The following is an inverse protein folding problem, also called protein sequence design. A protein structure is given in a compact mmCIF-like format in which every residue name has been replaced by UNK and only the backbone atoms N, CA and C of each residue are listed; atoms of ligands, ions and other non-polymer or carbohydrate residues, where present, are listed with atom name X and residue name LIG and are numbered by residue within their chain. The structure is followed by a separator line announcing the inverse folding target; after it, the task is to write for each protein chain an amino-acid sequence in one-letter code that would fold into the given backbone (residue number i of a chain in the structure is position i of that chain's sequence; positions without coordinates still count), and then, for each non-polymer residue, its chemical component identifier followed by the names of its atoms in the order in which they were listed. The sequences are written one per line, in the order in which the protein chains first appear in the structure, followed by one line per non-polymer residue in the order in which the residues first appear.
data_IF_091651236317
#
_entry.id   IF_091651236317
#
_cell.length_a   1.000
_cell.length_b   1.000
_cell.length_c   1.000
_cell.angle_alpha   90.00
_cell.angle_beta   90.00
_cell.angle_gamma   90.00
#
_symmetry.space_group_name_H-M   'P 1'
#
loop_
_entity.id
_entity.type
_entity.pdbx_description
1 polymer ?
#
# COMPACT_ATOMS: atom_id res chain seq x y z
N UNK A 1 7.29 -2.92 -11.64
CA UNK A 1 8.33 -1.93 -12.18
C UNK A 1 9.80 -2.33 -11.32
N UNK A 2 10.59 -1.72 -12.20
CA UNK A 2 12.37 -2.71 -10.77
C UNK A 2 12.03 -1.29 -10.47
N UNK A 3 12.03 -1.31 -8.56
CA UNK A 3 12.53 -0.32 -7.91
C UNK A 3 14.09 0.49 -8.31
N UNK A 4 13.76 1.92 -8.51
CA UNK A 4 15.41 2.34 -8.74
C UNK A 4 15.91 2.91 -7.56
N UNK A 5 15.44 2.40 -6.09
CA UNK A 5 16.08 2.46 -5.31
C UNK A 5 16.77 1.53 -4.63
N UNK A 6 18.27 1.65 -4.31
CA UNK A 6 19.09 0.70 -3.88
C UNK A 6 18.55 0.68 -2.35
N UNK A 7 18.28 -0.51 -2.30
CA UNK A 7 18.15 -0.80 -0.30
C UNK A 7 19.57 -0.75 0.20
N UNK A 8 19.54 -0.03 1.45
CA UNK A 8 20.90 -0.62 2.72
C UNK A 8 21.14 -2.20 2.61
N UNK A 9 21.81 -2.99 2.55
CA UNK A 9 22.34 -4.14 3.02
C UNK A 9 22.36 -3.85 4.37
N UNK A 10 21.15 -4.57 4.84
CA UNK A 10 21.19 -5.48 6.36
C UNK A 10 21.16 -6.79 6.63
N UNK A 11 21.36 -7.61 8.09
CA UNK A 11 21.10 -8.61 8.29
C UNK A 11 19.78 -9.29 8.26
N UNK A 12 19.65 -10.42 7.70
CA UNK A 12 18.20 -10.94 7.87
C UNK A 12 17.79 -11.47 9.20
N UNK A 13 16.75 -11.10 9.57
CA UNK A 13 15.88 -11.32 11.10
C UNK A 13 14.70 -12.09 10.55
N UNK A 14 14.19 -12.89 11.44
CA UNK A 14 12.45 -13.73 11.33
C UNK A 14 11.52 -13.33 12.26
N UNK A 15 10.32 -12.74 12.12
CA UNK A 15 9.28 -12.69 12.79
C UNK A 15 8.09 -13.73 12.27
N UNK A 16 8.35 -14.94 13.29
CA UNK A 16 7.42 -16.07 12.63
C UNK A 16 7.50 -16.27 10.98
N UNK A 17 7.09 -16.28 10.08
CA UNK A 17 6.77 -16.33 8.97
C UNK A 17 7.49 -15.21 7.63
N UNK A 18 7.89 -13.98 8.71
CA UNK A 18 7.59 -13.02 7.54
C UNK A 18 9.24 -12.06 7.82
N UNK A 19 10.43 -12.39 6.99
CA UNK A 19 11.67 -11.96 7.10
C UNK A 19 11.69 -10.47 6.82
N UNK A 20 12.61 -10.16 7.66
CA UNK A 20 13.28 -8.68 7.51
C UNK A 20 14.25 -8.55 7.38
N UNK A 21 14.58 -7.62 6.64
CA UNK A 21 15.80 -7.39 6.51
C UNK A 21 16.94 -8.61 5.20
N UNK A 22 17.94 -8.59 4.82
CA UNK A 22 18.65 -8.99 3.68
C UNK A 22 17.76 -9.22 2.69
N UNK A 23 17.52 -8.11 1.86
CA UNK A 23 16.73 -8.13 0.98
C UNK A 23 15.50 -8.60 0.84
N UNK A 24 15.14 -8.64 1.74
CA UNK A 24 13.33 -9.35 1.60
C UNK A 24 12.32 -7.88 1.47
N UNK A 25 11.04 -8.30 1.29
CA UNK A 25 10.28 -7.37 1.21
C UNK A 25 9.92 -6.40 2.24
N UNK A 26 9.56 -4.93 2.27
CA UNK A 26 9.50 -4.11 3.27
C UNK A 26 8.10 -4.73 4.15
N UNK A 27 8.18 -5.18 5.22
CA UNK A 27 6.82 -5.31 6.15
C UNK A 27 6.18 -4.44 6.34
N UNK A 28 4.69 -4.15 6.60
CA UNK A 28 3.57 -3.36 7.27
C UNK A 28 3.36 -3.93 8.75
N UNK A 29 3.57 -3.23 9.93
CA UNK A 29 3.21 -3.73 10.95
C UNK A 29 2.38 -2.35 11.10
N UNK A 30 1.47 -3.25 11.80
CA UNK A 30 0.16 -2.01 13.03
C UNK A 30 0.04 -2.83 14.15
N UNK A 31 -0.82 -2.23 15.33
CA UNK A 31 -0.93 -2.89 16.88
C UNK A 31 -2.04 -2.85 17.10
N UNK A 32 -2.97 -3.29 17.85
CA UNK A 32 -4.09 -3.54 18.09
C UNK A 32 -4.08 -2.32 19.48
N UNK A 33 -5.68 -1.63 19.62
CA UNK A 33 -5.90 -0.85 20.38
C UNK A 33 -7.09 -1.54 21.67
N UNK A 34 -7.10 -2.68 20.88
CA UNK A 34 -8.13 -3.57 22.07
C UNK A 34 -6.91 -3.99 23.25
N UNK A 35 -7.83 -4.07 24.55
CA UNK A 35 -7.50 -4.62 25.40
C UNK A 35 -6.93 -6.34 25.38
N UNK A 36 -5.42 -6.34 25.14
CA UNK A 36 -5.08 -8.43 25.26
C UNK A 36 -5.71 -9.16 25.74
N UNK A 37 -6.34 -8.77 26.79
CA UNK A 37 -6.72 -10.06 27.67
C UNK A 37 -8.28 -10.25 27.21
N UNK A 38 -8.95 -9.18 26.32
CA UNK A 38 -10.16 -9.40 25.42
C UNK A 38 -9.52 -10.49 24.18
N UNK A 39 -9.58 -11.67 24.86
CA UNK A 39 -9.36 -12.53 22.87
C UNK A 39 -9.81 -12.18 21.62
N UNK A 40 -11.07 -12.38 22.01
CA UNK A 40 -12.06 -12.46 20.72
C UNK A 40 -12.11 -11.14 20.19
N UNK A 41 -12.37 -10.04 20.57
CA UNK A 41 -12.46 -8.26 19.92
C UNK A 41 -10.47 -8.27 19.43
N UNK A 42 -9.61 -8.61 20.22
CA UNK A 42 -8.32 -8.32 19.32
C UNK A 42 -8.25 -9.43 18.58
N UNK A 43 -8.58 -10.73 18.79
CA UNK A 43 -8.52 -11.30 17.02
C UNK A 43 -9.64 -10.69 16.12
N UNK A 44 -10.63 -10.55 16.58
CA UNK A 44 -11.13 -9.59 15.29
C UNK A 44 -10.33 -8.26 14.30
N UNK A 45 -9.71 -7.64 15.62
CA UNK A 45 -8.95 -6.44 15.09
C UNK A 45 -7.99 -6.76 14.01
N UNK A 46 -7.81 -8.02 14.52
CA UNK A 46 -6.05 -8.96 14.00
C UNK A 46 -6.42 -9.15 12.50
N UNK A 47 -7.81 -10.14 12.46
CA UNK A 47 -8.19 -10.68 11.10
C UNK A 47 -8.37 -9.17 10.05
N UNK A 48 -9.07 -7.87 10.52
CA UNK A 48 -9.17 -6.96 9.66
C UNK A 48 -7.96 -6.09 9.81
N UNK A 49 -6.64 -6.16 10.12
CA UNK A 49 -5.75 -5.53 10.37
C UNK A 49 -4.71 -6.69 9.06
N UNK A 50 -5.10 -8.08 8.80
CA UNK A 50 -4.33 -8.80 8.17
C UNK A 50 -5.27 -8.46 6.60
N UNK A 51 -6.47 -8.44 6.70
CA UNK A 51 -7.39 -8.08 5.41
C UNK A 51 -6.73 -6.87 4.47
N UNK A 52 -6.24 -5.61 5.91
CA UNK A 52 -5.75 -4.50 4.94
C UNK A 52 -4.40 -4.73 4.59
N UNK A 53 -3.61 -5.96 4.68
CA UNK A 53 -2.72 -6.12 3.88
C UNK A 53 -1.47 -5.42 5.64
N UNK A 54 -1.86 -5.76 6.59
CA UNK A 54 -0.83 -5.97 8.04
C UNK A 54 -0.08 -7.56 7.77
N UNK A 55 1.03 -7.02 7.72
CA UNK A 55 1.64 -8.07 7.63
C UNK A 55 2.36 -8.79 9.00
N UNK A 56 2.50 -8.26 10.09
CA UNK A 56 3.00 -8.56 11.35
C UNK A 56 2.19 -7.34 12.24
N UNK A 57 1.50 -7.93 13.73
CA UNK A 57 0.60 -7.20 14.43
C UNK A 57 1.38 -6.98 15.73
N UNK A 58 1.20 -6.01 16.80
CA UNK A 58 1.63 -6.01 17.73
C UNK A 58 0.37 -5.87 18.84
N UNK A 59 0.65 -6.37 19.76
CA UNK A 59 -0.42 -6.51 20.96
C UNK A 59 0.49 -5.81 22.46
N UNK A 60 -0.26 -4.96 23.13
CA UNK A 60 -0.06 -4.51 24.20
C UNK A 60 0.36 -6.13 25.46
N UNK A 61 1.49 -6.40 26.30
CA UNK A 61 1.43 -7.13 27.24
C UNK A 61 2.14 -6.48 28.81
N UNK A 62 1.11 -5.99 29.28
CA UNK A 62 2.00 -4.77 30.59
C UNK A 62 1.07 -5.91 31.77
N UNK A 63 0.13 -6.11 31.47
CA UNK A 63 -0.06 -7.55 32.75
C UNK A 63 -0.68 -8.48 33.05
N UNK A 64 -0.49 -9.87 33.80
CA UNK A 64 -0.89 -11.24 33.66
C UNK A 64 -1.83 -12.04 32.80
N UNK A 65 -3.00 -11.23 32.58
CA UNK A 65 -4.44 -11.13 31.87
C UNK A 65 -3.93 -11.08 30.46
N UNK A 66 -2.78 -10.40 30.29
CA UNK A 66 -2.70 -9.65 28.70
C UNK A 66 -1.75 -10.89 28.20
N UNK A 67 -1.07 -11.47 28.75
CA UNK A 67 -0.34 -12.69 28.36
C UNK A 67 -0.81 -14.01 28.47
N UNK A 68 -1.80 -14.22 29.29
CA UNK A 68 -2.54 -15.24 29.11
C UNK A 68 -4.00 -15.29 27.63
N UNK A 69 -4.32 -13.74 27.60
CA UNK A 69 -4.93 -13.77 25.96
C UNK A 69 -4.20 -13.86 24.91
N UNK A 70 -2.77 -13.55 25.22
CA UNK A 70 -1.68 -13.82 23.84
C UNK A 70 -1.83 -15.14 23.58
N UNK A 71 -1.70 -15.81 24.69
CA UNK A 71 -1.82 -17.91 24.36
C UNK A 71 -2.34 -17.98 23.67
N UNK A 72 -4.14 -17.41 23.95
CA UNK A 72 -4.97 -18.05 22.76
C UNK A 72 -4.69 -17.11 21.90
N UNK A 73 -4.85 -16.18 21.96
CA UNK A 73 -4.58 -14.99 20.44
C UNK A 73 -3.17 -15.75 19.11
N UNK A 74 -1.93 -16.56 20.12
CA UNK A 74 -1.25 -16.32 18.95
C UNK A 74 -1.64 -17.44 18.08
N UNK A 75 -1.82 -18.88 18.33
CA UNK A 75 -2.37 -19.77 17.55
C UNK A 75 -3.38 -19.72 16.53
N UNK A 76 -3.93 -18.59 16.86
CA UNK A 76 -5.32 -18.31 16.23
C UNK A 76 -5.03 -16.92 15.18
N UNK A 77 -3.76 -16.38 15.28
CA UNK A 77 -3.39 -15.42 14.14
C UNK A 77 -3.47 -15.54 13.07
N UNK A 78 -3.77 -14.69 11.85
CA UNK A 78 -3.45 -15.33 10.68
C UNK A 78 -1.90 -14.64 10.07
N UNK A 79 -1.58 -13.61 11.50
CA UNK A 79 -0.48 -13.24 11.13
C UNK A 79 0.98 -13.03 11.94
N UNK A 80 2.27 -12.66 12.07
CA UNK A 80 2.78 -12.91 13.17
C UNK A 80 2.59 -11.60 14.15
N UNK A 81 2.28 -12.91 16.16
CA UNK A 81 2.08 -11.97 16.68
C UNK A 81 3.46 -10.84 17.45
N UNK A 82 3.77 -9.67 17.88
CA UNK A 82 4.96 -9.18 18.51
C UNK A 82 4.05 -8.38 20.45
N UNK A 83 4.88 -9.09 21.32
CA UNK A 83 4.47 -8.69 22.11
C UNK A 83 5.11 -7.27 23.17
N UNK A 84 4.31 -6.37 22.62
CA UNK A 84 4.91 -5.05 23.50
C UNK A 84 4.62 -4.74 25.50
N UNK A 85 6.10 -4.53 24.93
CA UNK A 85 6.56 -4.71 26.80
C UNK A 85 7.30 -2.85 26.98
N UNK A 86 6.37 -2.95 28.64
CA UNK A 86 6.38 -1.67 28.84
C UNK A 86 7.45 -1.33 29.50
N UNK A 87 7.08 -1.84 31.03
CA UNK A 87 7.86 -1.61 32.00
C UNK A 87 8.53 -2.79 32.77
N UNK A 88 7.81 -4.15 32.59
CA UNK A 88 8.41 -5.41 33.43
C UNK A 88 8.91 -5.95 32.69
N UNK A 89 10.21 -6.53 32.68
CA UNK A 89 10.65 -7.72 32.21
C UNK A 89 10.12 -8.97 32.46
N UNK A 90 9.43 -9.48 33.43
CA UNK A 90 8.68 -10.61 33.77
C UNK A 90 7.31 -10.73 32.34
N UNK A 91 6.86 -9.64 32.16
CA UNK A 91 5.73 -9.49 31.16
C UNK A 91 6.63 -10.09 29.88
N UNK A 92 8.03 -9.78 29.51
CA UNK A 92 8.51 -10.29 28.41
C UNK A 92 8.79 -11.76 28.57
N UNK A 93 9.31 -12.37 29.54
CA UNK A 93 8.92 -13.77 29.95
C UNK A 93 7.78 -14.91 29.18
N UNK A 94 6.87 -14.20 30.39
CA UNK A 94 5.60 -14.50 29.68
C UNK A 94 4.83 -14.82 28.87
N UNK A 95 4.98 -13.50 27.90
CA UNK A 95 4.70 -13.40 26.31
C UNK A 95 5.73 -14.45 25.63
N UNK A 96 7.24 -14.78 25.94
CA UNK A 96 7.02 -15.96 25.50
C UNK A 96 7.20 -16.81 25.79
N UNK A 97 6.05 -16.98 26.46
CA UNK A 97 5.57 -18.84 27.39
C UNK A 97 4.83 -18.51 26.44
N UNK A 98 3.65 -18.00 26.14
CA UNK A 98 2.83 -17.37 25.27
C UNK A 98 2.41 -17.82 23.80
N UNK A 99 4.44 -17.78 23.42
CA UNK A 99 4.56 -18.10 21.66
C UNK A 99 4.15 -16.99 21.21
N UNK A 100 4.53 -15.74 21.48
CA UNK A 100 4.53 -15.09 20.42
C UNK A 100 6.40 -14.87 19.32
N UNK A 101 6.06 -14.49 18.44
CA UNK A 101 6.67 -13.99 17.03
C UNK A 101 7.79 -13.31 17.79
N UNK A 102 7.63 -12.14 18.50
CA UNK A 102 8.75 -11.26 18.35
C UNK A 102 8.16 -10.51 19.99
N UNK A 103 9.30 -9.89 20.03
CA UNK A 103 9.60 -8.50 21.59
C UNK A 103 9.56 -7.25 20.65
N UNK A 104 8.96 -6.35 21.62
CA UNK A 104 8.81 -4.87 21.83
C UNK A 104 9.57 -4.70 23.18
N UNK A 105 10.75 -3.98 23.45
CA UNK A 105 11.60 -3.16 24.40
C UNK A 105 11.95 -1.96 24.21
N UNK A 106 11.63 -1.20 25.17
CA UNK A 106 12.04 0.58 25.07
C UNK A 106 12.79 0.88 25.95
N UNK A 107 14.33 0.60 25.48
CA UNK A 107 15.22 1.33 26.55
C UNK A 107 15.14 2.29 27.46
N UNK A 108 14.18 2.89 27.01
CA UNK A 108 13.78 4.14 28.60
C UNK A 108 13.04 3.99 29.61
N UNK A 109 12.47 2.41 29.56
CA UNK A 109 11.10 1.97 30.64
C UNK A 109 11.83 0.64 30.83
N UNK A 110 12.77 0.08 30.68
CA UNK A 110 13.41 -1.20 31.12
C UNK A 110 14.92 -0.81 30.74
N UNK A 111 15.82 -0.02 32.01
CA UNK A 111 17.17 0.14 32.66
C UNK A 111 17.76 -0.84 32.70
N UNK A 112 17.34 -2.01 34.02
CA UNK A 112 18.48 -2.48 34.12
C UNK A 112 19.20 -3.57 33.40
N UNK A 113 20.76 -3.85 33.23
CA UNK A 113 21.15 -4.74 32.26
C UNK A 113 20.68 -5.34 32.69
N UNK A 114 20.56 -6.20 33.83
CA UNK A 114 20.51 -7.62 34.35
C UNK A 114 19.27 -8.24 33.63
N UNK A 115 18.30 -7.56 33.37
CA UNK A 115 16.41 -7.83 32.87
C UNK A 115 16.65 -7.80 31.19
N UNK A 116 17.34 -6.99 31.00
CA UNK A 116 17.43 -6.73 29.61
C UNK A 116 18.66 -7.95 28.82
N UNK A 117 19.59 -8.78 29.78
CA UNK A 117 20.45 -9.62 29.26
C UNK A 117 19.27 -11.04 29.62
N UNK A 118 18.98 -11.02 30.55
CA UNK A 118 18.17 -12.42 30.91
C UNK A 118 16.68 -12.44 29.93
N UNK A 119 16.16 -11.58 29.09
CA UNK A 119 15.00 -11.20 27.97
C UNK A 119 15.93 -11.51 26.88
N UNK A 120 16.92 -10.80 26.60
CA UNK A 120 17.81 -11.22 25.47
C UNK A 120 18.37 -12.98 24.94
N UNK A 121 18.65 -13.54 26.86
CA UNK A 121 19.27 -14.75 26.39
C UNK A 121 17.60 -15.77 26.35
N UNK A 122 16.77 -15.50 26.92
CA UNK A 122 15.41 -16.80 26.78
C UNK A 122 14.95 -16.38 25.31
N UNK A 123 15.07 -14.88 24.89
CA UNK A 123 14.65 -15.30 23.17
C UNK A 123 15.82 -15.91 22.31
N UNK A 124 16.82 -15.51 22.45
CA UNK A 124 18.08 -16.40 22.18
C UNK A 124 17.61 -17.94 21.52
N UNK A 125 17.54 -18.32 23.17
CA UNK A 125 17.11 -19.66 22.53
C UNK A 125 15.83 -20.10 22.40
N UNK A 126 14.95 -19.33 22.09
CA UNK A 126 13.49 -19.20 21.47
C UNK A 126 13.36 -19.27 19.85
N UNK A 127 14.49 -18.62 20.12
CA UNK A 127 14.62 -18.14 18.46
C UNK A 127 13.70 -16.83 17.61
N UNK A 128 13.22 -15.74 19.29
CA UNK A 128 12.33 -14.07 19.22
C UNK A 128 13.27 -13.50 18.87
N UNK A 129 12.82 -12.83 17.73
CA UNK A 129 13.55 -11.49 17.08
C UNK A 129 13.08 -10.47 18.61
N UNK A 130 13.71 -9.28 18.85
CA UNK A 130 13.49 -7.92 19.78
C UNK A 130 14.11 -6.82 18.69
N UNK A 131 12.65 -6.14 18.97
CA UNK A 131 12.89 -4.45 18.45
C UNK A 131 13.20 -4.07 19.70
N UNK A 132 14.27 -3.19 19.35
CA UNK A 132 14.72 -1.98 20.15
C UNK A 132 13.80 -1.02 19.42
N UNK A 133 12.80 -0.36 21.05
CA UNK A 133 12.52 0.77 20.40
C UNK A 133 12.57 2.28 21.02
N UNK A 134 13.09 2.93 20.86
CA UNK A 134 13.72 3.97 21.34
C UNK A 134 12.66 5.16 20.80
N UNK A 135 11.95 5.71 21.63
CA UNK A 135 11.35 6.86 21.70
C UNK A 135 11.48 8.32 21.98
N UNK A 136 11.72 9.36 21.27
CA UNK A 136 12.27 10.62 21.75
C UNK A 136 11.54 10.88 22.99
N UNK A 137 10.44 10.68 23.38
CA UNK A 137 9.71 11.08 24.52
C UNK A 137 9.76 10.22 25.46
N UNK A 138 10.49 9.24 25.73
CA UNK A 138 10.82 8.49 26.20
C UNK A 138 12.51 7.83 26.33
N UNK A 139 13.28 9.67 26.12
CA UNK A 139 14.33 8.68 26.30
C UNK A 139 15.11 8.80 27.45
N UNK A 140 16.29 8.53 27.60
CA UNK A 140 17.19 7.83 28.91
C UNK A 140 16.96 9.21 29.54
N UNK A 141 16.67 9.81 30.75
CA UNK A 141 17.21 11.09 31.51
C UNK A 141 18.94 11.32 31.59
N UNK A 142 19.53 10.45 31.52
CA UNK A 142 21.00 11.17 31.39
C UNK A 142 21.58 11.14 30.25
N UNK A 143 20.76 10.72 28.95
CA UNK A 143 21.07 11.16 27.61
C UNK A 143 20.35 12.62 27.20
N UNK A 144 19.17 12.40 27.76
CA UNK A 144 18.29 13.64 27.77
C UNK A 144 19.42 14.89 28.34
N UNK A 145 19.99 14.63 29.23
CA UNK A 145 21.18 15.69 29.82
C UNK A 145 22.25 16.15 29.13
N UNK A 146 22.77 14.90 29.08
CA UNK A 146 24.27 14.87 28.22
C UNK A 146 24.17 15.66 26.65
N UNK A 147 22.89 15.23 26.29
CA UNK A 147 22.87 16.17 24.90
C UNK A 147 21.89 17.35 24.72
N UNK A 148 21.50 18.09 25.90
CA UNK A 148 20.77 19.18 25.98
C UNK A 148 19.33 19.03 25.30
N UNK A 149 18.65 17.61 25.66
CA UNK A 149 17.44 17.70 24.76
C UNK A 149 17.42 15.96 24.22
N UNK A 150 15.91 16.16 23.44
CA UNK A 150 15.95 15.36 22.14
C UNK A 150 16.68 15.72 21.14
N UNK A 151 17.44 15.00 20.57
CA UNK A 151 18.91 15.13 19.58
C UNK A 151 18.86 13.45 18.86
N UNK A 152 18.95 13.75 17.43
CA UNK A 152 19.21 12.26 16.59
C UNK A 152 20.40 11.64 17.35
N UNK A 153 21.60 11.94 17.66
CA UNK A 153 22.61 11.35 18.33
C UNK A 153 22.76 10.99 19.76
N UNK A 154 21.66 11.82 20.54
CA UNK A 154 21.18 10.92 21.90
C UNK A 154 20.29 9.77 21.26
N UNK A 155 19.34 9.38 20.52
CA UNK A 155 18.66 8.78 19.95
C UNK A 155 19.01 7.30 19.73
N UNK A 156 20.66 7.91 18.55
CA UNK A 156 21.09 6.48 17.99
C UNK A 156 22.19 5.89 19.49
N UNK A 157 22.67 6.70 20.26
CA UNK A 157 23.04 6.36 21.51
C UNK A 157 22.98 5.68 22.37
N UNK A 158 21.44 5.67 22.77
CA UNK A 158 20.45 5.26 23.30
C UNK A 158 19.81 3.22 22.93
N UNK A 159 20.23 3.30 21.27
CA UNK A 159 20.06 2.49 20.79
C UNK A 159 21.61 1.40 21.12
N UNK A 160 22.53 2.34 20.63
CA UNK A 160 23.97 1.48 20.66
C UNK A 160 24.10 1.02 22.11
N UNK A 161 23.61 1.38 23.38
CA UNK A 161 23.78 0.75 24.66
C UNK A 161 22.85 -0.17 24.62
N UNK A 162 21.83 -0.75 24.05
CA UNK A 162 20.74 -1.97 24.21
C UNK A 162 21.49 -2.51 23.37
N UNK A 163 22.34 -2.68 21.90
CA UNK A 163 23.17 -3.39 21.15
C UNK A 163 24.48 -4.10 22.06
N UNK A 164 24.75 -3.27 22.54
CA UNK A 164 25.96 -3.81 23.93
C UNK A 164 25.45 -4.11 25.07
N UNK A 165 24.30 -4.82 25.49
CA UNK A 165 24.13 -5.55 26.38
C UNK A 165 23.53 -6.91 25.47
N UNK A 166 23.11 -6.32 24.47
CA UNK A 166 22.67 -7.87 23.70
C UNK A 166 23.76 -8.61 22.85
N UNK A 167 24.76 -7.79 22.57
CA UNK A 167 26.27 -8.28 22.20
C UNK A 167 27.10 -9.13 23.34
N UNK A 168 26.55 -9.02 24.69
CA UNK A 168 27.67 -9.23 25.77
C UNK A 168 27.02 -10.93 25.91
N UNK A 169 25.96 -11.34 25.81
CA UNK A 169 24.71 -12.39 25.78
C UNK A 169 24.95 -13.23 24.21
N UNK A 170 25.73 -12.64 23.32
CA UNK A 170 26.02 -12.67 21.75
C UNK A 170 24.37 -13.04 21.44
N UNK A 171 23.05 -12.17 21.51
CA UNK A 171 22.21 -11.69 21.16
C UNK A 171 22.19 -11.25 19.59
N UNK A 172 21.23 -11.53 18.11
CA UNK A 172 21.95 -10.90 17.36
C UNK A 172 20.54 -11.01 16.31
N UNK A 173 19.65 -11.35 17.00
CA UNK A 173 18.26 -11.19 16.73
C UNK A 173 17.48 -10.58 16.52
N UNK A 174 17.81 -8.78 16.47
CA UNK A 174 17.32 -7.75 16.57
C UNK A 174 17.19 -6.99 15.35
N UNK A 175 16.25 -5.68 15.46
CA UNK A 175 15.56 -4.65 14.55
C UNK A 175 15.79 -3.70 15.49
N UNK A 176 15.62 -2.40 15.06
CA UNK A 176 15.98 -0.91 15.80
C UNK A 176 15.15 -0.40 15.14
N UNK A 177 14.16 0.54 15.91
CA UNK A 177 13.76 1.82 15.75
C UNK A 177 14.36 2.87 16.71
N UNK A 178 13.97 4.39 15.93
CA UNK A 178 14.19 6.00 16.78
C UNK A 178 13.29 6.44 16.51
N UNK A 179 12.22 6.57 17.01
CA UNK A 179 11.21 7.38 16.75
C UNK A 179 11.01 8.63 17.34
N UNK A 180 10.57 9.47 16.80
CA UNK A 180 10.04 11.13 17.34
C UNK A 180 9.15 11.24 16.53
N UNK A 181 8.35 12.49 17.05
CA UNK A 181 6.97 13.24 16.85
C UNK A 181 7.57 14.17 15.55
N UNK A 182 8.91 14.54 15.68
CA UNK A 182 9.71 15.89 14.83
C UNK A 182 10.42 14.91 13.67
N UNK A 183 9.78 15.23 12.29
CA UNK A 183 10.34 14.49 11.40
C UNK A 183 11.60 14.78 10.91
N UNK A 184 11.91 15.59 10.78
CA UNK A 184 13.66 16.61 10.13
C UNK A 184 14.48 15.74 11.06
N UNK A 185 13.97 15.73 12.39
CA UNK A 185 14.63 14.72 14.15
C UNK A 185 14.65 13.50 13.76
N UNK A 186 13.46 12.77 12.99
CA UNK A 186 13.59 11.66 13.25
C UNK A 186 14.13 10.72 11.70
N UNK A 187 14.12 11.58 10.83
CA UNK A 187 14.83 11.34 9.37
C UNK A 187 16.14 11.07 9.84
N UNK A 188 16.75 12.34 10.63
CA UNK A 188 18.49 12.75 10.36
C UNK A 188 18.78 11.07 11.79
N UNK A 189 18.48 10.95 12.48
CA UNK A 189 18.25 9.99 13.90
C UNK A 189 18.10 8.45 12.86
N UNK A 190 17.68 8.00 11.57
CA UNK A 190 17.82 7.16 11.26
C UNK A 190 18.56 7.13 10.30
N UNK A 191 19.31 8.00 9.61
CA UNK A 191 20.26 8.31 8.69
C UNK A 191 21.80 7.81 9.50
N UNK A 192 21.70 8.45 10.65
CA UNK A 192 22.89 8.19 11.41
C UNK A 192 23.09 7.09 11.99
N UNK A 193 22.18 6.33 12.36
CA UNK A 193 21.89 4.86 12.82
C UNK A 193 22.07 4.04 11.82
N UNK A 194 21.42 3.96 10.65
CA UNK A 194 21.36 3.38 9.31
C UNK A 194 23.51 3.13 8.90
N UNK A 195 24.67 4.46 9.40
CA UNK A 195 25.54 4.26 8.77
C UNK A 195 26.51 3.71 10.33
N UNK A 196 25.89 2.97 11.10
CA UNK A 196 26.54 2.23 12.54
C UNK A 196 26.37 1.00 13.07
N UNK A 197 24.98 0.83 12.36
CA UNK A 197 24.39 -1.02 12.19
C UNK A 197 24.11 -1.41 11.27
N UNK A 198 24.14 -2.55 10.82
CA UNK A 198 24.10 -3.64 9.72
C UNK A 198 22.54 -3.90 10.36
N UNK A 199 21.71 -4.11 11.42
CA UNK A 199 20.28 -4.68 11.90
C UNK A 199 19.49 -3.94 10.96
N UNK A 200 18.26 -4.33 10.75
CA UNK A 200 17.10 -3.70 10.32
C UNK A 200 16.36 -2.70 11.01
N UNK A 201 15.71 -1.89 10.24
CA UNK A 201 15.52 -0.47 10.86
C UNK A 201 13.51 -1.08 10.77
N UNK A 202 13.15 -0.86 11.81
CA UNK A 202 11.65 -0.13 11.87
C UNK A 202 11.39 0.88 11.84
N UNK A 203 10.93 1.84 10.89
CA UNK A 203 10.35 3.38 10.54
C UNK A 203 9.51 3.52 11.04
N UNK A 204 8.98 4.76 11.83
CA UNK A 204 7.59 5.21 12.02
C UNK A 204 8.01 7.00 12.29
N UNK A 205 6.60 7.84 12.33
CA UNK A 205 6.74 8.84 13.23
C UNK A 205 5.84 8.27 14.09
N UNK A 206 6.45 8.33 15.24
CA UNK A 206 5.30 8.63 16.30
C UNK A 206 4.74 9.80 16.82
N UNK A 207 3.21 9.59 17.28
CA UNK A 207 2.15 10.40 17.39
C UNK A 207 1.84 11.55 16.46
N UNK A 208 1.72 10.74 15.43
CA UNK A 208 1.36 11.54 13.98
C UNK A 208 0.53 12.41 14.40
N UNK A 209 -0.78 11.86 14.64
CA UNK A 209 -2.21 12.49 14.81
C UNK A 209 -3.00 12.29 13.82
N UNK A 210 -4.15 12.61 14.32
CA UNK A 210 -5.42 11.97 13.01
C UNK A 210 -4.79 12.66 11.40
N UNK A 211 -5.39 11.71 10.73
CA UNK A 211 -5.90 12.44 9.18
C UNK A 211 -6.68 13.46 9.08
N UNK A 212 -6.15 14.21 7.65
CA UNK A 212 -5.54 13.77 7.01
C UNK A 212 -4.16 14.16 8.01
N UNK A 213 -3.64 15.19 8.70
CA UNK A 213 -2.39 15.78 8.82
C UNK A 213 -1.55 14.49 9.70
N UNK A 214 -1.80 13.93 10.49
CA UNK A 214 -1.29 12.25 10.61
C UNK A 214 -0.43 11.78 9.30
N UNK A 215 -1.13 11.26 8.39
CA UNK A 215 -0.88 10.42 7.54
C UNK A 215 0.26 11.53 6.43
N UNK A 216 -0.05 12.81 6.25
CA UNK A 216 0.68 13.54 5.42
C UNK A 216 2.21 13.48 6.39
N UNK A 217 2.10 14.12 7.31
CA UNK A 217 3.41 13.78 8.55
C UNK A 217 4.29 12.51 8.71
N UNK A 218 3.43 11.71 8.91
CA UNK A 218 3.73 10.20 8.36
C UNK A 218 4.18 9.60 7.30
N UNK A 219 3.78 10.03 5.98
CA UNK A 219 4.62 9.59 4.98
C UNK A 219 5.38 10.58 5.12
N UNK A 220 6.11 12.11 5.04
CA UNK A 220 6.79 12.47 4.45
C UNK A 220 8.19 11.89 5.57
N UNK A 221 7.64 11.40 6.10
CA UNK A 221 8.71 10.83 6.98
C UNK A 221 9.35 9.24 6.52
N UNK A 222 8.18 8.88 6.69
CA UNK A 222 8.62 6.85 5.55
C UNK A 222 9.23 7.18 4.48
N UNK A 223 8.55 8.25 3.77
CA UNK A 223 9.12 7.99 2.39
C UNK A 223 10.46 8.86 2.18
N UNK A 224 10.81 9.49 3.17
CA UNK A 224 12.45 10.46 2.76
C UNK A 224 13.34 9.37 3.23
N UNK A 225 12.90 8.26 4.03
CA UNK A 225 13.67 7.10 4.32
C UNK A 225 13.78 6.10 3.12
N UNK A 226 12.47 5.46 2.91
CA UNK A 226 12.46 4.61 2.13
C UNK A 226 13.11 5.09 0.76
N UNK A 227 13.14 5.99 0.17
CA UNK A 227 13.66 6.68 -1.09
C UNK A 227 15.26 6.65 -1.25
N UNK A 228 15.56 7.09 0.21
CA UNK A 228 16.94 6.57 0.22
C UNK A 228 17.70 4.94 0.58
N UNK A 229 16.87 4.09 0.69
CA UNK A 229 16.93 2.37 0.51
C UNK A 229 17.15 2.54 2.40
N UNK A 230 16.74 3.07 3.14
CA UNK A 230 16.54 2.69 4.62
C UNK A 230 15.17 2.54 4.86
N UNK A 231 15.48 1.23 5.38
CA UNK A 231 13.67 0.88 6.44
C UNK A 231 13.72 -0.83 5.85
N UNK A 232 13.42 -1.57 6.64
CA UNK A 232 13.00 -2.81 6.18
C UNK A 232 11.51 -3.39 6.93
N UNK A 233 10.96 -2.24 7.78
CA UNK A 233 9.67 -2.48 8.29
C UNK A 233 8.95 -1.45 8.91
N UNK A 234 8.03 -1.27 8.47
CA UNK A 234 7.29 0.31 8.43
C UNK A 234 6.11 -0.08 9.75
N UNK A 235 5.75 1.00 10.36
CA UNK A 235 4.46 1.45 10.58
C UNK A 235 3.94 3.15 11.02
N UNK A 236 2.78 3.19 10.18
CA UNK A 236 1.88 4.45 10.41
C UNK A 236 1.61 4.57 12.03
N UNK A 237 1.20 5.53 12.88
CA UNK A 237 1.09 5.85 14.33
C UNK A 237 -0.04 6.95 13.63
N UNK A 238 -1.42 6.63 13.91
CA UNK A 238 -2.79 7.36 13.79
C UNK A 238 -3.07 7.77 15.16
N UNK A 239 -3.59 8.43 14.91
CA UNK A 239 -5.03 8.86 15.80
C UNK A 239 -6.47 8.75 15.07
N UNK A 240 -6.81 7.06 15.04
CA UNK A 240 -7.52 6.54 13.58
C UNK A 240 -7.59 4.98 14.12
N UNK A 241 -8.72 4.38 13.20
CA UNK A 241 -8.49 3.24 12.90
C UNK A 241 -7.31 2.40 12.48
N UNK A 242 -6.58 1.35 13.22
CA UNK A 242 -5.46 0.74 12.72
C UNK A 242 -5.35 -0.09 11.40
N UNK A 243 -6.46 -0.11 11.16
CA UNK A 243 -7.11 -0.64 9.53
C UNK A 243 -6.26 0.22 8.72
N UNK A 244 -6.77 1.37 8.82
CA UNK A 244 -6.26 3.06 8.20
C UNK A 244 -4.27 3.08 8.51
N UNK A 245 -4.00 2.56 9.39
CA UNK A 245 -2.40 2.36 9.67
C UNK A 245 -1.93 0.99 8.01
N UNK A 246 -2.73 0.43 8.56
CA UNK A 246 -2.12 -0.74 7.67
C UNK A 246 -2.33 -0.35 6.61
N UNK A 247 -3.72 0.22 5.98
CA UNK A 247 -4.00 0.38 3.95
C UNK A 247 -2.62 1.61 3.66
N UNK A 248 -2.54 2.64 4.91
CA UNK A 248 -1.67 3.63 4.63
C UNK A 248 -0.25 3.14 3.98
N UNK A 249 0.20 2.12 4.97
CA UNK A 249 1.75 1.74 5.09
C UNK A 249 1.72 0.87 3.82
N UNK A 250 0.99 -0.09 3.12
CA UNK A 250 0.70 -0.86 1.95
C UNK A 250 0.41 0.26 0.62
N UNK A 251 -0.37 1.00 0.91
CA UNK A 251 -0.34 2.11 -0.10
C UNK A 251 1.19 2.84 -0.72
N UNK A 252 1.81 3.52 0.24
CA UNK A 252 2.76 4.18 0.27
C UNK A 252 3.89 3.09 -0.40
N UNK A 253 4.25 2.03 0.42
CA UNK A 253 4.77 1.02 -0.43
C UNK A 253 5.04 0.98 -2.25
N UNK A 254 3.30 0.69 -1.79
CA UNK A 254 3.11 0.17 -3.97
C UNK A 254 3.23 1.27 -4.25
N UNK A 255 3.03 2.75 -3.66
CA UNK A 255 3.22 3.78 -4.40
C UNK A 255 4.91 4.49 -4.82
N UNK A 256 6.03 3.59 -4.45
CA UNK A 256 6.89 4.05 -4.33
C UNK A 256 7.25 2.47 -4.88
N UNK A 257 6.82 1.69 -5.69
CA UNK A 257 7.42 0.75 -6.14
C UNK A 257 8.04 -0.57 -5.54
N UNK A 258 8.45 0.06 -4.03
CA UNK A 258 8.80 -1.19 -3.15
C UNK A 258 7.93 -2.76 -2.69
N UNK A 259 6.55 -2.55 -2.78
CA UNK A 259 5.65 -4.01 -3.20
C UNK A 259 4.88 -3.58 -4.52
N UNK A 260 4.55 -5.11 -4.43
CA UNK A 260 3.42 -5.50 -5.79
C UNK A 260 1.79 -4.66 -5.47
N UNK A 261 1.81 -4.20 -6.55
CA UNK A 261 0.31 -3.62 -6.12
C UNK A 261 -0.35 -4.98 -6.17
N UNK A 262 -1.44 -4.46 -4.98
CA UNK A 262 -2.70 -5.83 -5.18
C UNK A 262 -3.85 -5.07 -5.89
N UNK A 263 -4.31 -3.58 -6.08
CA UNK A 263 -5.41 -3.28 -5.77
C UNK A 263 -5.14 -2.22 -7.36
N UNK A 264 -6.33 -1.33 -7.87
CA UNK A 264 -6.29 -0.64 -8.57
C UNK A 264 -5.51 0.91 -8.13
N UNK A 265 -4.94 1.54 -9.00
CA UNK A 265 -4.07 2.32 -8.80
C UNK A 265 -4.55 3.67 -10.02
N UNK A 266 -5.41 4.26 -9.20
CA UNK A 266 -6.40 5.29 -9.95
C UNK A 266 -5.68 6.36 -9.82
N UNK A 267 -5.45 6.92 -11.11
CA UNK A 267 -4.72 8.48 -11.55
C UNK A 267 -6.09 9.26 -12.00
N UNK A 268 -6.15 10.59 -11.28
CA UNK A 268 -7.00 10.89 -11.75
C UNK A 268 -6.73 12.66 -12.04
N UNK A 269 -7.11 13.38 -12.88
CA UNK A 269 -6.68 14.66 -13.01
C UNK A 269 -7.39 15.75 -11.98
N UNK A 270 -6.15 17.02 -11.21
CA UNK A 270 -7.13 17.27 -10.44
C UNK A 270 -8.50 18.56 -10.82
N UNK A 271 -8.75 18.10 -12.25
CA UNK A 271 -9.92 18.82 -12.47
C UNK A 271 -9.99 20.43 -13.05
N UNK A 272 -9.95 20.91 -13.64
CA UNK A 272 -9.55 22.31 -14.12
C UNK A 272 -10.94 22.95 -15.20
N UNK A 273 -10.96 24.07 -15.25
CA UNK A 273 -11.61 24.71 -16.43
C UNK A 273 -11.94 24.31 -17.71
N UNK A 274 -10.89 23.00 -17.86
CA UNK A 274 -11.37 22.36 -19.03
C UNK A 274 -11.82 20.86 -19.00
N UNK A 275 -12.32 20.52 -17.79
CA UNK A 275 -13.05 19.65 -17.68
C UNK A 275 -14.64 19.73 -18.11
N UNK A 276 -15.17 18.54 -18.64
CA UNK A 276 -16.35 18.80 -19.31
C UNK A 276 -17.04 17.52 -18.54
N UNK A 277 -16.60 16.89 -17.49
CA UNK A 277 -17.40 16.07 -16.62
C UNK A 277 -17.09 16.69 -15.02
N UNK A 278 -17.79 16.22 -13.90
CA UNK A 278 -17.41 16.08 -12.69
C UNK A 278 -16.46 14.69 -12.78
N UNK A 279 -15.05 15.37 -12.47
CA UNK A 279 -14.37 14.23 -12.42
C UNK A 279 -13.54 14.01 -11.09
N UNK A 280 -14.26 14.73 -9.84
CA UNK A 280 -14.33 14.36 -8.61
C UNK A 280 -15.25 13.48 -8.47
N UNK A 281 -16.33 13.25 -8.53
CA UNK A 281 -17.63 12.50 -8.88
C UNK A 281 -17.07 10.74 -9.10
N UNK A 282 -16.64 11.03 -10.71
CA UNK A 282 -16.58 9.76 -11.53
C UNK A 282 -15.23 9.28 -10.93
N UNK A 283 -14.18 9.93 -9.97
CA UNK A 283 -12.78 9.59 -9.21
C UNK A 283 -13.37 8.42 -8.57
N UNK A 284 -14.25 9.02 -7.74
CA UNK A 284 -14.51 8.68 -6.07
C UNK A 284 -15.90 7.81 -6.19
N UNK A 285 -16.56 7.86 -7.29
CA UNK A 285 -17.21 6.47 -7.63
C UNK A 285 -16.90 5.67 -8.27
N UNK A 286 -15.58 5.78 -9.24
CA UNK A 286 -14.93 4.74 -9.55
C UNK A 286 -13.64 3.79 -8.13
N UNK A 287 -13.30 4.24 -7.47
CA UNK A 287 -12.89 4.35 -6.28
C UNK A 287 -13.05 3.14 -5.53
N UNK A 288 -14.92 3.52 -5.28
CA UNK A 288 -15.63 2.52 -4.72
C UNK A 288 -15.72 1.83 -5.08
N UNK A 289 -16.45 1.85 -6.39
CA UNK A 289 -17.10 0.76 -7.42
C UNK A 289 -15.60 -0.25 -7.50
N UNK A 290 -14.49 0.11 -7.72
CA UNK A 290 -12.98 -1.01 -7.12
C UNK A 290 -13.06 -1.53 -6.01
N UNK A 291 -13.10 -0.49 -5.51
CA UNK A 291 -13.28 -0.81 -3.67
C UNK A 291 -11.82 -2.19 -3.57
N UNK A 292 -12.38 -3.20 -2.03
CA UNK A 292 -10.98 -4.15 -2.15
C UNK A 292 -11.03 -5.13 -3.84
N UNK A 293 -11.35 -4.97 -4.26
CA UNK A 293 -11.24 -5.85 -6.10
C UNK A 293 -9.64 -5.83 -5.92
N UNK A 294 -8.88 -7.32 -6.29
CA UNK A 294 -7.49 -7.43 -6.33
C UNK A 294 -7.19 -6.95 -7.89
N UNK A 295 -7.30 -6.13 -8.32
CA UNK A 295 -7.04 -5.69 -9.56
C UNK A 295 -5.71 -4.86 -9.76
N UNK A 296 -4.68 -5.95 -9.80
CA UNK A 296 -3.66 -4.84 -10.01
C UNK A 296 -3.07 -3.69 -11.07
N UNK A 297 -4.07 -3.05 -11.36
CA UNK A 297 -3.93 -2.35 -12.61
C UNK A 297 -4.13 -0.81 -12.18
N UNK A 298 -3.19 -0.52 -13.02
CA UNK A 298 -3.14 1.33 -13.37
C UNK A 298 -4.49 2.31 -14.02
N UNK A 299 -5.15 2.50 -13.07
CA UNK A 299 -6.67 3.26 -14.11
C UNK A 299 -6.52 4.53 -14.03
N UNK A 300 -6.82 5.67 -15.18
CA UNK A 300 -6.92 6.90 -15.60
C UNK A 300 -8.17 7.33 -15.74
N UNK A 301 -8.68 8.68 -14.57
CA UNK A 301 -9.51 9.33 -14.96
C UNK A 301 -9.63 10.71 -15.31
N UNK A 302 -10.10 11.03 -16.89
CA UNK A 302 -9.18 12.40 -17.07
C UNK A 302 -10.31 12.82 -17.76
N UNK A 303 -10.61 14.49 -17.14
CA UNK A 303 -11.56 14.94 -17.50
C UNK A 303 -11.58 16.15 -18.84
N UNK A 304 -10.73 16.11 -19.34
CA UNK A 304 -10.64 16.45 -20.65
C UNK A 304 -9.66 15.65 -21.96
N UNK A 305 -9.93 16.27 -23.39
CA UNK A 305 -9.79 15.37 -24.35
C UNK A 305 -8.07 16.22 -24.27
N UNK A 306 -7.77 17.46 -23.43
CA UNK A 306 -6.43 18.07 -24.11
C UNK A 306 -5.21 17.43 -23.28
N UNK A 307 -5.10 17.19 -22.09
CA UNK A 307 -3.99 16.13 -21.51
C UNK A 307 -4.62 14.60 -21.32
N UNK A 308 -5.47 14.44 -21.05
CA UNK A 308 -6.09 12.90 -21.00
C UNK A 308 -6.01 11.61 -21.76
N UNK A 309 -6.02 11.92 -22.88
CA UNK A 309 -5.36 10.58 -23.93
C UNK A 309 -3.70 10.76 -23.50
N UNK A 310 -2.76 11.78 -23.51
CA UNK A 310 -1.68 11.19 -22.71
C UNK A 310 -1.10 10.08 -21.88
N UNK A 311 -2.00 10.75 -20.62
CA UNK A 311 -2.03 10.21 -19.33
C UNK A 311 -2.53 9.27 -19.52
N UNK A 312 -3.87 8.81 -20.44
CA UNK A 312 -4.60 7.64 -20.05
C UNK A 312 -4.44 7.10 -20.85
N UNK A 313 -2.88 6.96 -21.83
CA UNK A 313 -2.06 6.24 -22.38
C UNK A 313 -0.85 5.73 -21.94
N UNK A 314 -0.40 5.94 -20.74
CA UNK A 314 0.68 5.32 -19.86
C UNK A 314 0.09 3.99 -18.90
N UNK A 315 -1.09 4.65 -18.62
CA UNK A 315 -2.26 3.53 -17.55
C UNK A 315 -2.48 2.12 -18.42
N UNK A 316 -2.71 1.17 -17.67
CA UNK A 316 -3.36 0.25 -18.28
C UNK A 316 -4.63 0.31 -19.10
N UNK A 317 -5.24 0.70 -18.58
CA UNK A 317 -6.90 1.49 -18.74
C UNK A 317 -7.03 2.86 -18.76
N UNK A 318 -7.78 3.23 -18.84
CA UNK A 318 -7.88 4.85 -18.78
C UNK A 318 -9.29 5.13 -19.90
N UNK A 319 -9.78 6.50 -18.94
CA UNK A 319 -10.72 7.11 -19.37
C UNK A 319 -10.46 8.85 -19.57
N UNK A 320 -10.76 9.23 -21.15
CA UNK A 320 -10.49 10.75 -21.10
C UNK A 320 -11.85 11.34 -21.66
N UNK A 321 -12.33 12.12 -20.85
CA UNK A 321 -13.94 12.73 -21.09
C UNK A 321 -13.67 13.84 -22.40
N UNK A 322 -14.84 13.89 -23.15
CA UNK A 322 -14.95 15.29 -24.30
C UNK A 322 -16.66 14.86 -24.87
N UNK A 323 -17.18 16.31 -24.69
CA UNK A 323 -18.55 16.60 -25.10
C UNK A 323 -19.70 15.44 -24.42
N UNK A 324 -19.12 15.22 -23.08
CA UNK A 324 -20.07 13.96 -22.31
C UNK A 324 -20.17 12.94 -22.44
N UNK A 325 -19.10 12.66 -22.81
CA UNK A 325 -18.69 11.19 -23.04
C UNK A 325 -17.55 10.79 -22.97
N UNK A 326 -16.77 9.52 -22.59
CA UNK A 326 -15.60 8.74 -21.96
C UNK A 326 -15.28 8.34 -23.22
N UNK A 327 -14.16 8.63 -23.66
CA UNK A 327 -13.10 7.43 -24.24
C UNK A 327 -12.50 6.90 -23.48
N UNK A 328 -12.92 5.44 -23.52
CA UNK A 328 -11.77 4.44 -22.85
C UNK A 328 -10.86 4.13 -23.84
N UNK A 329 -9.37 4.07 -23.29
CA UNK A 329 -8.18 3.87 -23.58
C UNK A 329 -8.07 2.56 -22.95
N UNK A 330 -7.29 1.24 -23.88
CA UNK A 330 -6.41 0.27 -23.07
C UNK A 330 -4.85 0.17 -23.70
N UNK A 331 -4.03 0.65 -23.05
CA UNK A 331 -2.44 0.79 -23.36
C UNK A 331 -2.72 2.22 -24.50
N UNK A 332 -3.01 3.04 -24.21
CA UNK A 332 -3.31 3.83 -25.72
C UNK A 332 -4.56 3.90 -26.96
N UNK A 333 -4.77 2.49 -26.48
CA UNK A 333 -5.51 2.44 -28.18
C UNK A 333 -7.31 2.74 -27.58
N UNK A 334 -7.86 3.63 -28.10
CA UNK A 334 -9.48 3.94 -28.06
C UNK A 334 -10.07 2.69 -28.48
N UNK A 335 -10.85 1.51 -27.04
CA UNK A 335 -11.49 0.60 -27.44
C UNK A 335 -13.04 1.13 -27.17
N UNK A 336 -13.19 2.15 -26.61
CA UNK A 336 -14.88 2.01 -26.50
C UNK A 336 -15.31 3.61 -26.31
N UNK A 337 -16.22 4.37 -26.80
CA UNK A 337 -16.56 5.62 -26.31
C UNK A 337 -18.57 5.07 -25.91
N UNK A 338 -17.99 5.86 -24.72
CA UNK A 338 -19.38 5.75 -23.17
C UNK A 338 -20.05 7.20 -23.26
N UNK A 339 -21.18 7.08 -22.97
CA UNK A 339 -21.83 8.31 -22.21
C UNK A 339 -21.23 8.30 -20.65
N UNK A 340 -21.29 9.50 -20.19
CA UNK A 340 -20.81 10.17 -19.20
C UNK A 340 -21.30 8.97 -17.99
N UNK A 341 -22.17 8.44 -17.69
CA UNK A 341 -22.83 7.53 -16.82
C UNK A 341 -22.65 5.99 -16.90
N UNK A 342 -22.14 5.73 -17.57
CA UNK A 342 -22.03 4.59 -17.97
C UNK A 342 -20.25 4.68 -17.66
N UNK A 343 -19.44 5.61 -17.66
CA UNK A 343 -18.21 5.61 -17.07
C UNK A 343 -17.36 4.67 -15.94
N UNK A 344 -17.76 4.85 -15.36
CA UNK A 344 -17.42 4.01 -13.96
C UNK A 344 -18.02 2.25 -14.29
N UNK A 345 -19.07 2.04 -14.95
CA UNK A 345 -19.31 0.76 -15.17
C UNK A 345 -18.23 0.04 -16.12
N UNK A 346 -18.41 1.04 -16.77
CA UNK A 346 -17.09 0.37 -18.23
C UNK A 346 -15.38 0.56 -17.99
N UNK A 347 -15.30 0.83 -16.89
CA UNK A 347 -13.93 1.22 -16.57
C UNK A 347 -13.94 -0.31 -15.80
N UNK A 348 -14.85 -0.42 -15.12
CA UNK A 348 -14.50 -1.87 -14.09
C UNK A 348 -14.71 -3.22 -14.50
N UNK A 349 -15.98 -3.16 -15.52
CA UNK A 349 -15.87 -4.27 -16.63
C UNK A 349 -14.60 -4.54 -17.26
N UNK A 350 -14.07 -3.35 -17.91
CA UNK A 350 -12.78 -3.67 -18.74
C UNK A 350 -11.51 -3.85 -18.25
N UNK A 351 -11.58 -3.40 -16.42
CA UNK A 351 -10.20 -3.67 -15.74
C UNK A 351 -10.62 -5.10 -15.47
N UNK A 352 -11.99 -5.36 -15.25
CA UNK A 352 -11.73 -7.21 -14.99
C UNK A 352 -11.32 -8.13 -16.26
N UNK A 353 -11.70 -7.52 -17.28
CA UNK A 353 -11.73 -8.32 -18.84
C UNK A 353 -9.91 -8.58 -18.50
N UNK A 354 -9.18 -7.08 -18.61
CA UNK A 354 -8.12 -7.05 -18.69
C UNK A 354 -7.48 -8.16 -17.60
N UNK A 355 -7.62 -8.17 -15.75
CA UNK A 355 -7.08 -9.14 -14.92
C UNK A 355 -7.34 -10.29 -14.99
N UNK A 356 -8.89 -10.64 -16.19
CA UNK A 356 -8.80 -12.03 -16.52
C UNK A 356 -7.71 -12.68 -17.58
N UNK A 357 -8.16 -12.11 -18.59
CA UNK A 357 -7.53 -12.35 -19.50
C UNK A 357 -6.35 -11.65 -20.39
N UNK A 358 -6.02 -10.94 -19.83
CA UNK A 358 -4.75 -10.00 -19.78
C UNK A 358 -4.68 -8.69 -21.04
N UNK A 359 -3.48 -8.12 -21.00
CA UNK A 359 -3.90 -6.49 -21.66
C UNK A 359 -4.11 -6.93 -23.37
N UNK A 360 -3.20 -8.14 -23.96
CA UNK A 360 -3.58 -8.56 -25.35
C UNK A 360 -4.80 -9.06 -25.40
N UNK A 361 -5.33 -9.32 -25.02
CA UNK A 361 -6.80 -10.18 -25.33
C UNK A 361 -7.59 -8.96 -25.63
N UNK A 362 -7.65 -8.22 -24.21
CA UNK A 362 -8.23 -6.69 -24.28
C UNK A 362 -8.44 -5.89 -25.76
N UNK A 363 -7.24 -6.31 -26.16
CA UNK A 363 -6.68 -4.90 -27.34
C UNK A 363 -7.53 -6.36 -29.03
N UNK A 364 -6.93 -7.62 -28.82
CA UNK A 364 -7.47 -8.29 -29.50
C UNK A 364 -8.84 -8.14 -30.45
N UNK A 365 -9.86 -8.18 -28.89
CA UNK A 365 -11.48 -8.05 -28.87
C UNK A 365 -11.96 -6.80 -29.51
N UNK A 366 -11.17 -5.46 -29.37
CA UNK A 366 -11.70 -4.08 -29.70
C UNK A 366 -11.15 -4.28 -31.42
N UNK A 367 -10.39 -5.11 -32.22
CA UNK A 367 -9.62 -5.30 -33.04
C UNK A 367 -10.96 -6.44 -34.01
N UNK A 368 -11.51 -6.70 -33.72
CA UNK A 368 -12.40 -8.17 -33.98
C UNK A 368 -13.52 -7.36 -33.88
N UNK A 369 -14.14 -6.30 -33.27
CA UNK A 369 -15.41 -5.64 -33.45
C UNK A 369 -15.29 -4.02 -34.11
N UNK A 370 -14.33 -3.23 -34.51
CA UNK A 370 -13.46 -2.63 -35.15
C UNK A 370 -13.58 -3.35 -36.84
N UNK A 371 -13.37 -4.50 -36.87
CA UNK A 371 -13.08 -5.17 -38.37
C UNK A 371 -14.90 -5.53 -38.52
N UNK A 372 -15.20 -6.10 -37.35
CA UNK A 372 -17.46 -6.44 -37.76
C UNK A 372 -17.90 -4.98 -38.39
N UNK A 373 -17.42 -3.92 -37.60
CA UNK A 373 -18.02 -2.80 -37.67
C UNK A 373 -17.74 -2.21 -38.98
N UNK A 374 -16.63 -2.21 -39.63
CA UNK A 374 -16.09 -2.23 -41.05
C UNK A 374 -16.96 -2.82 -42.36
N UNK A 375 -16.49 -4.16 -41.89
CA UNK A 375 -17.55 -4.71 -42.37
C UNK A 375 -19.34 -4.98 -42.48
N UNK A 376 -19.65 -4.25 -41.73
CA UNK A 376 -21.10 -4.02 -41.62
C UNK A 376 -21.60 -2.44 -42.99
N UNK A 377 -20.49 -1.89 -41.98
CA UNK A 377 -20.54 -0.66 -43.10
C UNK A 377 -20.28 -0.70 -44.76
N UNK A 378 -19.25 -1.76 -44.88
CA UNK A 378 -18.97 -2.16 -46.34
C UNK A 378 -20.07 -2.81 -46.52
N UNK A 379 -21.00 -3.85 -45.89
CA UNK A 379 -22.19 -4.25 -46.62
C UNK A 379 -23.43 -3.40 -46.69
N UNK A 380 -23.40 -2.13 -45.72
CA UNK A 380 -24.71 -1.26 -45.52
C UNK A 380 -24.59 -0.10 -47.05
N UNK A 381 -22.75 -0.22 -47.46
CA UNK A 381 -22.82 0.68 -48.31
C UNK A 381 -22.92 -0.21 -49.71
N UNK A 382 -22.92 -1.87 -49.77
CA UNK A 382 -23.28 -1.85 -51.12
C UNK A 382 -24.72 -2.40 -51.55
N UNK A 383 -25.86 -2.26 -49.80
CA UNK A 383 -26.68 -2.52 -49.93
C UNK A 383 -27.42 -1.08 -50.66
N UNK A 384 -26.85 0.14 -50.71
CA UNK A 384 -27.32 1.29 -50.78
C UNK A 384 -27.14 1.08 -52.20
N UNK A 385 -25.66 0.86 -52.52
CA UNK A 385 -25.16 1.32 -54.30
C UNK A 385 -26.48 -0.54 -55.31
N UNK A 386 -27.08 -0.84 -54.52
CA UNK A 386 -27.49 -1.91 -55.15
C UNK A 386 -28.99 -1.17 -55.47
N UNK A 387 -29.56 -1.11 -54.56
CA UNK A 387 -30.53 0.35 -54.61
C UNK A 387 -30.85 0.74 -54.88
N UNK A 388 -29.75 2.10 -55.63
CA UNK A 388 -29.83 3.32 -57.03
C UNK A 388 -29.83 2.67 -57.96
N UNK A 389 -28.94 1.61 -57.80
CA UNK A 389 -28.59 0.58 -59.75
C UNK A 389 -30.03 0.26 -59.84
N UNK A 390 -30.48 -0.36 -59.13
CA UNK A 390 -32.27 -1.45 -59.45
C UNK A 390 -33.45 0.12 -59.74
N UNK A 391 -33.15 1.66 -58.56
CA UNK A 391 -33.88 2.43 -58.96
C UNK A 391 -33.51 3.23 -60.19
N UNK A 392 -32.41 3.12 -60.24
CA UNK A 392 -31.85 3.67 -61.97
C UNK A 392 -32.25 2.96 -63.03
N UNK A 393 -32.76 1.88 -63.20
CA UNK A 393 -32.67 0.50 -64.17
C UNK A 393 -34.42 0.61 -63.87
N UNK A 394 -35.25 0.75 -62.71
CA UNK A 394 -37.06 1.49 -62.98
C UNK A 394 -36.97 2.83 -63.48
N UNK A 395 -36.03 3.46 -63.44
CA UNK A 395 -36.64 4.54 -63.91
C UNK A 395 -36.20 4.46 -65.58
N UNK A 396 -35.40 3.99 -65.89
CA UNK A 396 -34.82 3.95 -67.53
C UNK A 396 -36.28 3.21 -68.08
N UNK A 397 -36.65 1.83 -67.38
CA UNK A 397 -37.60 1.62 -67.92
C UNK A 397 -38.96 1.66 -67.98
N UNK A 398 -39.46 2.90 -66.88
CA UNK A 398 -40.35 3.80 -67.14
C UNK A 398 -40.54 5.06 -68.07
N UNK A 399 -38.95 5.44 -68.86
CA UNK A 399 -38.83 6.57 -69.46
C UNK A 399 -39.05 5.38 -70.95
N UNK A 400 -38.31 4.19 -71.18
CA UNK A 400 -38.85 3.52 -72.32
C UNK A 400 -40.41 3.19 -72.84
N UNK A 401 -41.02 2.78 -71.72
CA UNK A 401 -42.13 2.79 -71.60
C UNK A 401 -43.02 3.90 -72.09
N UNK A 402 -42.74 5.75 -71.47
CA UNK A 402 -43.37 6.63 -72.24
C UNK A 402 -43.36 6.93 -73.06
N UNK A 403 -41.76 6.55 -74.03
CA UNK A 403 -41.22 6.95 -75.53
C UNK A 403 -42.46 5.89 -75.98
N UNK A 404 -42.56 4.60 -76.34
CA UNK A 404 -43.18 3.49 -76.46
C UNK A 404 -44.86 4.20 -76.35
N UNK A 405 -45.44 4.53 -75.79
CA UNK A 405 -46.73 5.22 -75.68
C UNK A 405 -47.57 6.27 -76.96
N UNK A 406 -46.41 7.09 -77.28
CA UNK A 406 -46.08 8.20 -78.04
C UNK A 406 -46.38 8.23 -79.56
N UNK A 407 -45.95 7.01 -79.91
CA UNK A 407 -45.90 6.63 -81.00
C UNK A 407 -47.16 5.67 -81.93
#
# INVERSE_FOLDING_TARGET
MTSLTVRRPTRQISVGKVLIGGGAPISVQSMTITKTADVEGTLQQIYALAAAGCDIVRCTCNEPEAAEGLAQIVPRSPIPVIADIHHQYKMALAALEAGVHGLRLNPGNIRRPEHIKAVAMECKDRHVPIRIGVNGGSLDPELYEEFGGIRPEAMVKSALREIAYFDEVGFSDYKISVKASNVPLMVEAYRQLSEVTDAPLHLGVTEAGPPPAGLIKATAGLATLLLEGIGDTIRYSLTADPVEEARAGRQLLESLGLRERKNVDLIACPSCGRAEIDVIDVANRAMQAFGDRKIPLQVAVMGCVVNGPGEAREADLGIAAGNKRGHLFVKGRNVAVVPEAEMVEALVEWAEFIHEHGTEAAIARVDTKLAEREAAKDRAKLLNDQGDDANHAAEKIVEIRRTTATS
#
